data_IF_345270004592
#
_entry.id   IF_345270004592
#
_cell.length_a   1.000
_cell.length_b   1.000
_cell.length_c   1.000
_cell.angle_alpha   90.00
_cell.angle_beta   90.00
_cell.angle_gamma   90.00
#
_symmetry.space_group_name_H-M   'P 1'
#
loop_
_entity.id
_entity.type
_entity.pdbx_description
1 polymer ?
#
# COMPACT_ATOMS: atom_id res chain seq x y z
N UNK A 1 -38.16 12.18 -25.60
CA UNK A 1 -38.39 11.01 -25.66
C UNK A 1 -38.66 10.43 -24.08
N UNK A 2 -38.97 10.33 -23.75
CA UNK A 2 -39.30 9.92 -21.74
C UNK A 2 -38.51 8.43 -22.12
N UNK A 3 -38.17 7.51 -21.17
CA UNK A 3 -38.12 6.32 -20.97
C UNK A 3 -37.58 5.98 -19.94
N UNK A 4 -38.67 5.80 -18.68
CA UNK A 4 -39.09 5.80 -17.18
C UNK A 4 -38.10 4.18 -16.76
N UNK A 5 -37.73 4.03 -15.69
CA UNK A 5 -36.92 3.36 -14.79
C UNK A 5 -38.07 2.11 -14.48
N UNK A 6 -37.65 0.71 -14.50
CA UNK A 6 -37.86 -0.26 -13.45
C UNK A 6 -36.91 -1.09 -13.21
N UNK A 7 -36.45 -1.23 -11.65
CA UNK A 7 -35.59 -1.93 -10.66
C UNK A 7 -36.59 -3.21 -10.41
N UNK A 8 -36.51 -4.19 -10.78
CA UNK A 8 -36.93 -5.30 -10.12
C UNK A 8 -36.42 -5.27 -8.93
N UNK A 9 -36.79 -5.84 -7.42
CA UNK A 9 -36.41 -6.14 -6.26
C UNK A 9 -36.04 -7.92 -6.23
N UNK A 10 -34.71 -8.12 -5.39
CA UNK A 10 -33.94 -9.33 -5.16
C UNK A 10 -34.79 -10.06 -4.15
N UNK A 11 -35.71 -11.26 -4.47
CA UNK A 11 -35.96 -12.12 -3.27
C UNK A 11 -34.86 -12.99 -3.11
N UNK A 12 -34.97 -13.13 -1.67
CA UNK A 12 -34.26 -14.08 -0.97
C UNK A 12 -34.63 -15.38 -0.89
N UNK A 13 -33.99 -16.47 -1.62
CA UNK A 13 -34.00 -17.72 -1.62
C UNK A 13 -33.86 -18.52 -0.28
N UNK A 14 -35.08 -18.83 0.38
CA UNK A 14 -34.56 -19.68 1.59
C UNK A 14 -34.39 -21.09 1.31
N UNK A 15 -33.88 -21.47 1.54
CA UNK A 15 -33.15 -23.01 1.16
C UNK A 15 -33.50 -23.53 2.82
N UNK A 16 -34.54 -24.56 2.65
CA UNK A 16 -35.03 -25.49 3.66
C UNK A 16 -33.63 -26.41 4.09
N UNK A 17 -32.91 -26.58 4.97
CA UNK A 17 -32.13 -27.26 5.05
C UNK A 17 -32.97 -28.43 5.91
N UNK A 18 -33.42 -29.61 5.91
CA UNK A 18 -34.16 -30.75 6.26
C UNK A 18 -32.92 -31.24 6.73
N UNK A 19 -32.78 -31.41 8.36
CA UNK A 19 -31.53 -32.61 8.94
C UNK A 19 -32.90 -33.79 9.13
N UNK A 20 -32.92 -34.76 8.55
CA UNK A 20 -33.26 -36.37 8.10
C UNK A 20 -32.35 -36.63 9.65
N UNK A 21 -32.60 -36.61 11.00
CA UNK A 21 -32.17 -38.19 11.65
C UNK A 21 -32.57 -38.79 11.82
N UNK A 22 -31.96 -40.04 11.09
CA UNK A 22 -31.58 -41.55 10.94
C UNK A 22 -31.60 -41.55 12.30
N UNK A 23 -32.73 -41.95 12.60
CA UNK A 23 -32.54 -43.11 13.89
C UNK A 23 -33.02 -44.79 13.11
N UNK A 24 -31.40 -44.93 13.81
CA UNK A 24 -31.72 -46.73 13.46
C UNK A 24 -31.94 -47.32 14.81
N UNK A 25 -33.59 -47.52 14.70
CA UNK A 25 -33.87 -48.77 15.70
C UNK A 25 -33.02 -50.27 15.56
N UNK A 26 -32.39 -50.67 16.73
CA UNK A 26 -31.60 -51.96 16.92
C UNK A 26 -33.15 -52.28 17.17
N UNK A 27 -33.54 -53.84 16.83
CA UNK A 27 -34.58 -54.58 17.15
C UNK A 27 -34.10 -55.12 18.49
N UNK A 28 -34.88 -55.57 19.64
CA UNK A 28 -34.90 -56.09 20.57
C UNK A 28 -34.95 -57.55 20.37
N UNK A 29 -33.65 -58.54 20.37
CA UNK A 29 -33.41 -59.88 20.53
C UNK A 29 -33.63 -60.34 21.89
N UNK A 30 -34.29 -61.41 22.46
CA UNK A 30 -34.58 -61.60 23.93
C UNK A 30 -33.18 -62.65 24.03
N UNK A 31 -33.12 -62.78 25.71
CA UNK A 31 -32.24 -63.28 26.79
C UNK A 31 -31.79 -64.63 26.59
N UNK A 32 -30.85 -64.96 26.89
CA UNK A 32 -30.77 -65.68 27.86
C UNK A 32 -29.55 -65.95 28.62
N UNK A 33 -28.79 -66.43 29.41
CA UNK A 33 -27.83 -66.01 30.70
C UNK A 33 -26.85 -66.64 30.50
N UNK A 34 -25.35 -66.53 30.68
CA UNK A 34 -24.89 -66.93 32.12
C UNK A 34 -23.61 -65.89 32.04
N UNK A 35 -22.56 -65.49 33.48
CA UNK A 35 -21.83 -64.73 33.79
C UNK A 35 -20.78 -65.13 34.14
N UNK A 36 -19.52 -64.64 32.95
CA UNK A 36 -18.06 -64.64 33.75
C UNK A 36 -17.29 -63.21 33.32
N UNK A 37 -16.83 -62.77 34.53
CA UNK A 37 -15.65 -62.21 33.86
C UNK A 37 -15.76 -60.40 33.60
N UNK A 38 -15.89 -59.66 34.43
CA UNK A 38 -15.15 -58.07 34.82
C UNK A 38 -14.17 -57.57 33.54
N UNK A 39 -14.80 -56.46 33.64
CA UNK A 39 -13.87 -55.42 33.47
C UNK A 39 -13.67 -54.49 31.86
N UNK A 40 -14.62 -53.75 31.25
CA UNK A 40 -14.33 -52.64 30.20
C UNK A 40 -15.25 -52.06 30.76
N UNK A 41 -15.33 -50.65 31.38
CA UNK A 41 -15.83 -49.05 31.81
C UNK A 41 -14.98 -48.47 31.95
N UNK A 42 -13.83 -47.61 31.19
CA UNK A 42 -13.67 -46.57 31.37
C UNK A 42 -13.23 -45.70 30.01
N UNK A 43 -14.21 -46.04 28.53
CA UNK A 43 -14.01 -45.11 27.55
C UNK A 43 -15.31 -44.17 27.07
N UNK A 44 -16.03 -44.16 27.91
CA UNK A 44 -16.95 -43.36 27.40
C UNK A 44 -17.04 -41.70 28.55
N UNK A 45 -16.47 -41.34 29.42
CA UNK A 45 -16.43 -39.95 29.85
C UNK A 45 -15.48 -39.19 29.47
N UNK A 46 -14.41 -39.76 28.53
CA UNK A 46 -13.40 -38.62 27.99
C UNK A 46 -14.12 -38.37 26.68
N UNK A 47 -14.56 -39.20 25.64
CA UNK A 47 -15.30 -38.33 24.65
C UNK A 47 -16.17 -37.84 24.89
N UNK A 48 -17.24 -38.01 25.85
CA UNK A 48 -18.28 -36.96 26.26
C UNK A 48 -17.44 -35.43 26.59
N UNK A 49 -16.25 -35.75 27.17
CA UNK A 49 -15.49 -34.67 27.98
C UNK A 49 -14.89 -33.80 27.01
N UNK A 50 -14.65 -34.47 25.97
CA UNK A 50 -13.87 -33.79 24.72
C UNK A 50 -14.91 -33.23 23.47
N UNK A 51 -16.10 -33.61 23.10
CA UNK A 51 -16.79 -33.15 22.84
C UNK A 51 -17.75 -31.91 23.05
N UNK A 52 -17.69 -31.78 24.47
CA UNK A 52 -18.11 -30.86 25.33
C UNK A 52 -17.11 -29.64 25.15
N UNK A 53 -15.97 -29.57 25.04
CA UNK A 53 -14.86 -29.05 25.27
C UNK A 53 -14.67 -28.41 23.55
N UNK A 54 -14.98 -29.10 22.52
CA UNK A 54 -14.78 -28.74 20.86
C UNK A 54 -16.24 -27.49 21.06
N UNK A 55 -17.43 -27.73 21.10
CA UNK A 55 -18.50 -27.31 21.34
C UNK A 55 -18.20 -25.82 22.14
N UNK A 56 -17.39 -25.78 22.61
CA UNK A 56 -17.31 -24.63 23.98
C UNK A 56 -16.02 -23.59 22.98
N UNK A 57 -15.24 -24.54 22.37
CA UNK A 57 -13.93 -24.18 21.49
C UNK A 57 -14.41 -23.03 20.56
N UNK A 58 -15.60 -23.59 19.96
CA UNK A 58 -16.61 -23.44 18.27
C UNK A 58 -17.09 -21.96 19.18
N UNK A 59 -18.42 -22.06 19.71
CA UNK A 59 -18.48 -21.23 20.27
C UNK A 59 -17.94 -19.87 20.64
N UNK A 60 -16.28 -20.12 21.04
CA UNK A 60 -15.63 -19.01 21.40
C UNK A 60 -15.03 -18.53 20.42
N UNK A 61 -14.85 -19.40 18.94
CA UNK A 61 -14.28 -18.99 18.24
C UNK A 61 -15.52 -17.96 17.20
N UNK A 62 -17.01 -18.12 16.91
CA UNK A 62 -17.72 -17.30 16.42
C UNK A 62 -18.14 -16.43 16.98
N UNK A 63 -18.33 -16.25 18.21
CA UNK A 63 -17.71 -14.69 19.41
C UNK A 63 -16.74 -14.17 18.73
N UNK A 64 -15.74 -14.78 18.75
CA UNK A 64 -14.08 -13.54 18.22
C UNK A 64 -14.10 -13.45 16.86
N UNK A 65 -15.04 -13.95 15.97
CA UNK A 65 -15.47 -13.87 14.35
C UNK A 65 -16.61 -12.46 14.04
N UNK A 66 -17.48 -12.40 15.54
CA UNK A 66 -18.54 -11.60 15.51
C UNK A 66 -17.85 -10.33 15.85
N UNK A 67 -17.03 -10.28 17.02
CA UNK A 67 -16.31 -9.12 17.52
C UNK A 67 -15.40 -8.60 16.69
N UNK A 68 -14.37 -9.22 15.72
CA UNK A 68 -13.71 -8.93 14.82
C UNK A 68 -14.31 -8.04 13.47
N UNK A 69 -15.67 -8.79 12.66
CA UNK A 69 -16.70 -8.61 12.18
C UNK A 69 -17.35 -7.03 12.80
N UNK A 70 -17.46 -6.74 13.82
CA UNK A 70 -17.88 -5.55 14.50
C UNK A 70 -16.77 -4.42 14.46
N UNK A 71 -15.04 -4.77 14.55
CA UNK A 71 -13.93 -3.98 14.65
C UNK A 71 -14.04 -3.82 13.13
N UNK A 72 -14.14 -4.42 12.53
CA UNK A 72 -14.03 -4.42 10.62
C UNK A 72 -14.90 -3.16 10.10
N UNK A 73 -16.05 -3.69 10.78
CA UNK A 73 -17.36 -2.12 10.43
C UNK A 73 -16.60 -0.95 11.17
N UNK A 74 -16.71 -1.20 12.24
CA UNK A 74 -16.23 0.27 13.05
C UNK A 74 -14.44 1.31 12.50
N UNK A 75 -13.83 0.14 11.90
CA UNK A 75 -12.51 0.78 10.91
C UNK A 75 -13.49 1.26 10.09
N UNK A 76 -13.71 0.41 9.64
CA UNK A 76 -14.55 1.03 7.61
C UNK A 76 -15.18 2.70 7.87
N UNK A 77 -16.23 2.63 9.29
CA UNK A 77 -16.84 3.97 9.34
C UNK A 77 -15.79 5.22 9.05
N UNK A 78 -14.85 4.67 10.12
CA UNK A 78 -13.82 5.71 10.52
C UNK A 78 -13.19 6.25 9.49
N UNK A 79 -12.92 4.98 8.85
CA UNK A 79 -11.92 5.50 7.15
C UNK A 79 -13.54 6.48 6.02
N UNK A 80 -14.66 6.04 6.08
CA UNK A 80 -15.22 6.49 5.70
C UNK A 80 -15.54 8.17 6.42
N UNK A 81 -15.28 8.04 7.78
CA UNK A 81 -15.30 9.83 8.14
C UNK A 81 -14.28 10.48 7.50
N UNK A 82 -12.99 9.69 7.34
CA UNK A 82 -11.74 10.62 7.48
C UNK A 82 -11.62 10.71 5.92
N UNK A 83 -11.94 10.02 5.28
CA UNK A 83 -12.62 10.57 3.80
C UNK A 83 -13.43 11.43 3.17
N UNK A 84 -14.49 11.69 4.16
CA UNK A 84 -15.40 12.74 4.17
C UNK A 84 -14.58 14.54 4.89
N UNK A 85 -14.32 14.05 6.07
CA UNK A 85 -13.36 15.46 6.38
C UNK A 85 -12.01 15.46 5.62
N UNK A 86 -11.15 14.94 4.97
CA UNK A 86 -10.31 15.36 3.97
C UNK A 86 -10.99 15.58 2.34
N UNK A 87 -11.93 15.49 1.84
CA UNK A 87 -12.53 16.05 1.22
C UNK A 87 -13.12 17.37 1.62
N UNK A 88 -13.96 17.73 2.58
CA UNK A 88 -13.97 18.77 2.87
C UNK A 88 -12.45 19.69 3.15
N UNK A 89 -11.93 19.60 4.03
CA UNK A 89 -10.29 20.11 3.99
C UNK A 89 -9.41 20.54 2.66
N UNK A 90 -9.99 19.85 1.67
CA UNK A 90 -9.53 20.15 0.05
C UNK A 90 -10.45 20.62 -0.28
N UNK A 91 -11.82 21.27 -0.20
CA UNK A 91 -12.39 22.30 -0.03
C UNK A 91 -12.18 23.51 0.43
N UNK A 92 -12.07 23.34 1.56
CA UNK A 92 -11.45 24.80 2.44
C UNK A 92 -10.45 25.53 1.85
N UNK A 93 -9.35 24.37 1.67
CA UNK A 93 -7.90 24.98 1.03
C UNK A 93 -8.53 25.55 -0.24
N UNK A 94 -9.11 25.22 -1.40
CA UNK A 94 -9.39 25.79 -2.26
C UNK A 94 -10.16 26.79 -2.18
N UNK A 95 -10.80 26.99 -1.46
CA UNK A 95 -11.71 28.78 -1.33
C UNK A 95 -10.69 29.73 -0.71
N UNK A 96 -9.65 29.33 0.63
CA UNK A 96 -8.62 30.08 0.31
C UNK A 96 -7.71 30.42 -0.61
N UNK A 97 -7.15 29.51 -1.23
CA UNK A 97 -6.75 29.59 -2.55
C UNK A 97 -7.23 30.86 -3.59
N UNK A 98 -8.88 30.38 -3.91
CA UNK A 98 -9.41 31.39 -4.62
C UNK A 98 -9.81 33.15 -3.97
N UNK A 99 -9.42 32.88 -2.37
CA UNK A 99 -9.71 34.25 -1.78
C UNK A 99 -8.49 34.95 -1.98
N UNK A 100 -7.33 34.27 -1.73
CA UNK A 100 -5.94 35.16 -1.53
C UNK A 100 -5.62 35.57 -3.46
N UNK A 101 -6.17 34.89 -4.47
CA UNK A 101 -6.34 35.26 -5.77
C UNK A 101 -7.01 36.65 -6.27
N UNK A 102 -7.93 36.37 -5.17
CA UNK A 102 -9.20 37.67 -5.19
C UNK A 102 -9.04 38.97 -4.55
N UNK A 103 -8.14 38.78 -3.59
CA UNK A 103 -7.05 39.76 -2.77
C UNK A 103 -5.59 40.54 -3.65
N UNK A 104 -5.48 39.66 -4.53
CA UNK A 104 -4.19 40.02 -5.09
C UNK A 104 -4.72 40.72 -6.42
N UNK A 105 -5.57 40.26 -6.26
CA UNK A 105 -6.26 40.98 -8.04
C UNK A 105 -7.09 42.69 -7.54
N UNK A 106 -7.35 42.73 -6.20
CA UNK A 106 -7.94 43.64 -5.79
C UNK A 106 -7.11 44.71 -5.44
N UNK A 107 -5.54 44.52 -4.65
CA UNK A 107 -4.80 45.54 -4.34
C UNK A 107 -3.84 45.76 -5.86
N UNK A 108 -3.38 44.69 -6.87
CA UNK A 108 -3.36 45.34 -8.25
C UNK A 108 -4.27 46.32 -9.09
N UNK A 109 -5.02 46.11 -8.68
CA UNK A 109 -6.35 47.61 -9.51
C UNK A 109 -6.14 48.26 -8.77
N UNK A 110 -6.02 48.63 -6.92
CA UNK A 110 -5.91 49.91 -6.16
C UNK A 110 -4.84 50.51 -6.57
N UNK A 111 -3.59 49.73 -6.81
CA UNK A 111 -2.07 49.79 -7.13
C UNK A 111 -2.52 50.97 -8.37
N UNK A 112 -2.68 49.95 -9.52
CA UNK A 112 -3.50 50.92 -10.75
C UNK A 112 -4.14 52.25 -10.97
N UNK A 113 -4.98 52.53 -9.65
CA UNK A 113 -5.42 53.79 -9.83
C UNK A 113 -4.72 54.82 -9.11
N UNK A 114 -3.40 54.29 -9.01
CA UNK A 114 -2.71 55.64 -7.86
C UNK A 114 -1.62 56.06 -8.12
N UNK A 115 -1.34 55.37 -9.49
CA UNK A 115 -0.31 55.46 -10.81
C UNK A 115 -0.63 55.58 -12.22
N UNK A 116 -0.45 56.62 -12.63
CA UNK A 116 -0.85 56.48 -14.14
C UNK A 116 0.22 56.03 -14.79
N UNK A 117 -0.19 55.16 -15.94
CA UNK A 117 1.66 55.14 -16.47
C UNK A 117 2.10 56.06 -16.89
N UNK A 118 3.45 56.66 -17.41
CA UNK A 118 4.41 57.28 -18.51
C UNK A 118 4.56 57.13 -19.13
N UNK A 119 4.80 58.02 -20.40
CA UNK A 119 4.78 57.75 -21.61
C UNK A 119 5.98 57.33 -22.26
N UNK A 120 6.07 56.63 -23.38
CA UNK A 120 7.42 55.91 -23.83
C UNK A 120 8.78 56.51 -24.32
N UNK A 121 9.94 56.55 -23.98
CA UNK A 121 11.23 57.20 -24.27
C UNK A 121 11.63 57.30 -25.83
N UNK A 122 11.79 58.57 -26.10
CA UNK A 122 12.59 58.84 -27.65
C UNK A 122 14.22 57.89 -27.72
N UNK A 123 14.05 57.32 -28.56
CA UNK A 123 15.59 56.76 -29.24
C UNK A 123 16.22 58.34 -30.38
N UNK A 124 17.47 58.16 -29.50
CA UNK A 124 18.90 58.46 -30.31
C UNK A 124 20.01 57.66 -30.43
N UNK A 125 20.17 57.02 -31.25
CA UNK A 125 21.53 56.43 -31.52
C UNK A 125 22.71 57.12 -31.73
N UNK A 126 23.55 56.59 -30.77
CA UNK A 126 25.29 57.03 -31.17
C UNK A 126 26.32 56.50 -30.71
N UNK A 127 26.43 55.26 -31.92
CA UNK A 127 28.51 54.77 -32.29
C UNK A 127 28.92 54.04 -30.89
N UNK A 128 29.62 53.18 -31.04
CA UNK A 128 30.76 51.90 -30.79
C UNK A 128 32.13 52.83 -30.39
N UNK A 129 32.39 52.46 -29.39
CA UNK A 129 34.25 51.73 -29.66
C UNK A 129 34.84 51.38 -28.22
N UNK A 130 35.49 49.98 -27.80
CA UNK A 130 36.45 49.41 -26.94
C UNK A 130 36.07 48.87 -25.74
N UNK A 131 36.44 47.59 -25.28
CA UNK A 131 37.08 47.29 -23.89
C UNK A 131 38.39 47.67 -23.46
N UNK A 132 38.83 47.76 -22.75
CA UNK A 132 39.27 46.53 -21.56
C UNK A 132 39.05 45.73 -20.19
N UNK A 133 39.99 45.49 -19.78
CA UNK A 133 40.28 43.81 -19.18
C UNK A 133 39.80 44.30 -17.51
N UNK A 134 39.70 43.15 -17.18
CA UNK A 134 39.46 43.09 -15.45
C UNK A 134 38.76 43.74 -14.69
N UNK A 135 38.12 43.13 -13.71
CA UNK A 135 38.01 42.78 -12.32
C UNK A 135 37.40 42.02 -11.63
N UNK A 136 37.57 40.82 -11.13
CA UNK A 136 36.84 40.18 -9.98
C UNK A 136 35.83 41.18 -9.75
N UNK A 137 34.36 40.67 -9.31
CA UNK A 137 33.64 40.79 -7.73
C UNK A 137 32.40 40.19 -7.92
N UNK A 138 32.57 39.45 -6.61
CA UNK A 138 31.38 38.92 -5.67
C UNK A 138 30.28 39.78 -6.07
N UNK A 139 29.40 39.28 -6.41
CA UNK A 139 27.64 39.33 -6.40
C UNK A 139 26.93 38.46 -5.96
N UNK A 140 26.93 38.03 -4.51
CA UNK A 140 25.58 37.42 -3.78
C UNK A 140 24.75 38.63 -4.22
N UNK A 141 23.75 37.98 -4.77
CA UNK A 141 22.59 38.52 -4.42
C UNK A 141 21.36 37.14 -4.63
N UNK A 142 21.10 37.15 -3.00
CA UNK A 142 20.05 36.23 -2.98
C UNK A 142 18.82 36.09 -3.68
N UNK A 143 18.04 35.34 -3.93
CA UNK A 143 16.60 35.00 -3.36
C UNK A 143 15.39 35.18 -4.36
N UNK A 144 14.75 34.71 -5.12
CA UNK A 144 13.42 34.23 -5.13
C UNK A 144 13.42 33.13 -5.70
N UNK A 145 13.81 32.09 -4.88
CA UNK A 145 13.27 30.59 -4.98
C UNK A 145 11.43 30.63 -4.16
N UNK A 146 10.74 30.47 -4.97
CA UNK A 146 9.52 30.42 -4.62
C UNK A 146 9.66 28.66 -4.60
N UNK A 147 9.39 27.92 -3.21
CA UNK A 147 9.43 26.71 -2.95
C UNK A 147 8.29 26.08 -3.88
N UNK A 148 8.61 25.87 -4.95
CA UNK A 148 8.02 25.15 -5.96
C UNK A 148 7.75 23.49 -5.19
N UNK A 149 6.90 23.18 -4.39
CA UNK A 149 7.39 21.39 -4.10
C UNK A 149 7.24 20.87 -5.37
N UNK A 150 8.65 20.47 -5.93
CA UNK A 150 8.65 20.22 -6.98
C UNK A 150 8.44 18.29 -7.06
N UNK A 151 7.32 18.24 -7.05
CA UNK A 151 6.83 17.01 -7.54
C UNK A 151 7.18 16.26 -8.57
N UNK A 152 8.17 15.39 -7.62
CA UNK A 152 8.80 14.62 -9.15
C UNK A 152 7.98 13.41 -10.36
N UNK A 153 8.39 14.17 -11.51
CA UNK A 153 7.69 13.48 -12.60
C UNK A 153 8.40 11.81 -12.85
N UNK A 154 7.53 10.44 -12.45
CA UNK A 154 8.03 9.59 -12.92
C UNK A 154 7.00 8.90 -14.11
N UNK A 155 7.83 7.66 -14.96
CA UNK A 155 7.48 7.00 -16.11
C UNK A 155 6.71 5.68 -15.07
N UNK A 156 5.90 5.19 -16.16
CA UNK A 156 5.32 3.69 -15.72
C UNK A 156 6.14 2.73 -15.47
N UNK A 157 7.46 2.74 -15.98
CA UNK A 157 8.87 2.02 -15.45
C UNK A 157 9.62 2.88 -14.84
N UNK A 158 10.39 2.19 -13.89
CA UNK A 158 11.80 3.27 -13.21
C UNK A 158 12.55 2.41 -12.72
N UNK A 159 13.70 2.44 -12.69
CA UNK A 159 14.79 1.74 -12.05
C UNK A 159 14.76 2.27 -10.28
N UNK A 160 14.58 1.49 -9.15
CA UNK A 160 14.97 1.17 -8.03
C UNK A 160 15.91 0.85 -7.63
N UNK A 161 16.72 1.58 -6.70
CA UNK A 161 18.13 0.93 -5.98
C UNK A 161 17.43 1.11 -4.58
N UNK A 162 17.62 -0.84 -4.05
CA UNK A 162 17.06 -1.44 -2.56
C UNK A 162 18.75 -1.40 -2.05
N UNK A 163 18.23 -0.69 -0.51
CA UNK A 163 19.38 -0.95 0.61
C UNK A 163 19.16 -1.53 1.64
N UNK A 164 19.59 -2.04 2.21
CA UNK A 164 20.48 -3.38 1.53
C UNK A 164 19.21 -4.09 0.21
N UNK A 165 20.70 -4.69 -0.93
CA UNK A 165 21.70 -5.21 -1.31
C UNK A 165 22.81 -4.38 -1.49
N UNK A 166 22.08 -3.40 -2.09
CA UNK A 166 22.82 -2.20 -2.97
C UNK A 166 22.83 -2.49 -4.73
N UNK A 167 21.74 -2.99 -5.21
CA UNK A 167 21.51 -3.33 -6.46
C UNK A 167 20.33 -2.34 -7.14
N UNK A 168 20.60 -2.51 -8.12
CA UNK A 168 18.90 -1.26 -8.91
C UNK A 168 18.18 -2.67 -9.69
N UNK A 169 17.22 -2.34 -9.34
CA UNK A 169 16.18 -3.43 -9.94
C UNK A 169 15.06 -2.43 -10.66
N UNK A 170 14.57 -3.04 -11.80
CA UNK A 170 13.29 -2.73 -12.68
C UNK A 170 12.44 -3.14 -11.64
N UNK A 171 11.40 -1.75 -11.82
CA UNK A 171 10.00 -1.39 -11.10
C UNK A 171 9.05 -1.46 -11.79
N UNK A 172 7.62 -1.71 -11.78
CA UNK A 172 6.37 -0.91 -12.39
C UNK A 172 5.47 -0.52 -11.01
N UNK A 173 5.96 1.03 -11.67
CA UNK A 173 5.31 2.27 -11.24
C UNK A 173 3.89 2.00 -11.11
N UNK A 174 2.63 1.59 -9.71
CA UNK A 174 1.47 1.15 -9.81
C UNK A 174 0.41 1.75 -8.72
N UNK A 175 -0.12 2.78 -9.46
CA UNK A 175 -1.16 4.10 -8.45
C UNK A 175 -2.22 3.34 -8.25
N UNK A 176 -2.52 1.88 -8.63
CA UNK A 176 -3.71 1.10 -7.92
C UNK A 176 -3.19 0.79 -6.83
N UNK A 177 -1.66 0.11 -6.73
CA UNK A 177 -1.63 -0.44 -5.60
C UNK A 177 -1.66 0.27 -4.07
N UNK A 178 -1.95 -0.11 -3.04
CA UNK A 178 -1.92 0.72 -2.04
C UNK A 178 -0.07 0.06 -1.12
N UNK A 179 -0.03 -1.09 -1.23
CA UNK A 179 1.21 -1.15 -0.74
C UNK A 179 2.88 -1.96 -1.85
N UNK A 180 4.07 -1.16 -2.07
CA UNK A 180 4.48 -1.77 -2.63
C UNK A 180 4.83 -3.43 -2.53
N UNK A 181 5.42 -4.16 -3.67
CA UNK A 181 5.75 -5.49 -3.43
C UNK A 181 7.23 -5.66 -3.98
N UNK A 182 7.55 -6.73 -2.83
CA UNK A 182 8.81 -7.31 -3.90
C UNK A 182 8.75 -8.66 -4.13
N UNK A 183 9.60 -8.95 -5.18
CA UNK A 183 9.88 -10.37 -5.83
C UNK A 183 10.30 -11.32 -4.19
N UNK A 184 10.26 -12.53 -4.38
CA UNK A 184 10.67 -13.27 -3.07
C UNK A 184 10.94 -14.33 -3.36
N UNK A 185 11.64 -15.08 -3.65
CA UNK A 185 12.26 -16.50 -3.41
C UNK A 185 12.14 -17.39 -2.65
N UNK A 186 12.18 -18.72 -2.23
CA UNK A 186 13.05 -19.50 -1.60
C UNK A 186 12.38 -18.85 0.20
N UNK A 187 11.29 -18.54 0.52
CA UNK A 187 10.95 -17.80 1.12
C UNK A 187 10.64 -18.44 2.77
N UNK A 188 11.91 -18.48 3.93
CA UNK A 188 12.16 -19.17 5.08
C UNK A 188 11.81 -18.01 6.20
N UNK A 189 10.75 -18.34 7.16
CA UNK A 189 10.00 -17.69 8.20
C UNK A 189 11.23 -18.42 9.30
N UNK A 190 11.84 -17.41 9.98
CA UNK A 190 12.18 -18.27 11.43
C UNK A 190 11.91 -16.93 12.79
N UNK A 191 12.61 -17.36 13.95
CA UNK A 191 12.06 -16.68 15.07
C UNK A 191 14.35 -16.37 15.33
N UNK A 192 14.47 -15.13 15.64
CA UNK A 192 15.64 -14.61 16.34
C UNK A 192 15.59 -13.87 17.28
N UNK A 193 15.85 -13.90 18.25
CA UNK A 193 15.99 -13.17 19.79
C UNK A 193 14.20 -12.84 20.16
N UNK A 194 12.83 -13.74 19.60
CA UNK A 194 11.73 -13.75 20.41
C UNK A 194 11.38 -12.62 19.42
N UNK A 195 11.72 -11.94 17.93
CA UNK A 195 10.65 -11.51 16.71
C UNK A 195 11.25 -12.41 15.49
N UNK A 196 9.95 -12.21 14.87
CA UNK A 196 10.04 -13.20 13.60
C UNK A 196 10.90 -12.47 12.71
N UNK A 197 11.84 -13.38 11.67
CA UNK A 197 12.14 -12.46 10.39
C UNK A 197 12.02 -13.53 9.45
N UNK A 198 12.33 -13.22 8.25
CA UNK A 198 12.37 -13.95 6.94
C UNK A 198 14.07 -14.03 6.35
N UNK A 199 14.18 -15.28 5.57
CA UNK A 199 15.19 -15.33 4.25
C UNK A 199 14.69 -15.34 3.24
N UNK A 200 14.80 -14.58 2.30
CA UNK A 200 14.38 -15.15 0.73
C UNK A 200 15.47 -14.15 -0.02
N UNK A 201 15.34 -14.97 -1.42
CA UNK A 201 16.09 -14.84 -2.55
C UNK A 201 15.46 -13.22 -3.54
N UNK A 202 15.95 -12.29 -3.97
CA UNK A 202 16.06 -11.84 -5.12
C UNK A 202 17.29 -12.44 -5.72
N UNK A 203 16.46 -11.97 -7.26
CA UNK A 203 17.76 -12.10 -8.69
C UNK A 203 18.25 -10.78 -8.78
N UNK A 204 19.64 -10.69 -9.18
CA UNK A 204 19.73 -9.53 -9.40
C UNK A 204 19.74 -9.62 -11.15
N UNK A 205 19.46 -8.74 -11.43
CA UNK A 205 19.60 -8.49 -13.03
C UNK A 205 20.88 -8.24 -13.74
N UNK A 206 21.88 -8.26 -13.48
CA UNK A 206 23.06 -7.95 -14.08
C UNK A 206 23.91 -9.57 -14.02
N UNK A 207 23.93 -9.98 -13.01
CA UNK A 207 24.42 -11.50 -12.99
C UNK A 207 23.63 -12.85 -12.84
N UNK A 208 22.49 -12.22 -12.68
CA UNK A 208 21.49 -13.36 -12.61
C UNK A 208 21.29 -14.23 -11.68
N UNK A 209 22.58 -13.95 -10.71
CA UNK A 209 22.05 -14.80 -9.10
C UNK A 209 21.08 -14.79 -8.31
N UNK A 210 21.17 -15.33 -7.18
CA UNK A 210 20.49 -15.46 -6.21
C UNK A 210 20.99 -14.33 -4.88
N UNK A 211 20.17 -13.29 -4.56
CA UNK A 211 20.69 -12.72 -3.67
C UNK A 211 19.92 -13.10 -2.56
N UNK A 212 20.43 -13.36 -0.94
CA UNK A 212 19.74 -13.99 -0.27
C UNK A 212 19.53 -12.89 0.67
N UNK A 213 18.44 -12.41 1.12
CA UNK A 213 18.03 -11.24 2.25
C UNK A 213 17.49 -11.74 3.33
N UNK A 214 17.98 -11.56 4.66
CA UNK A 214 17.13 -11.37 5.70
C UNK A 214 16.40 -9.87 6.45
N UNK A 215 15.08 -10.28 6.72
CA UNK A 215 14.89 -9.14 7.09
C UNK A 215 13.64 -9.21 8.28
N UNK A 216 13.43 -8.63 8.84
CA UNK A 216 12.55 -8.44 10.20
C UNK A 216 10.92 -8.65 9.48
N UNK A 217 10.14 -9.77 9.92
CA UNK A 217 8.77 -9.30 9.56
C UNK A 217 7.89 -8.28 10.79
N UNK A 218 7.08 -7.34 9.83
CA UNK A 218 6.62 -6.08 10.34
C UNK A 218 4.90 -6.73 10.71
N UNK A 219 4.49 -7.52 9.91
CA UNK A 219 3.25 -8.00 9.79
C UNK A 219 3.08 -9.13 8.57
N UNK A 220 1.29 -9.04 8.28
CA UNK A 220 0.81 -9.88 6.88
C UNK A 220 -0.13 -9.31 6.53
N UNK A 221 0.13 -9.21 4.97
CA UNK A 221 -1.23 -8.77 4.26
C UNK A 221 -2.29 -10.40 4.31
N UNK A 222 -3.50 -10.30 4.36
CA UNK A 222 -4.20 -11.41 4.10
C UNK A 222 -4.56 -10.82 2.77
N UNK A 223 -4.87 -12.40 1.93
CA UNK A 223 -5.13 -12.00 0.71
C UNK A 223 -6.79 -12.90 0.50
N UNK A 224 -7.98 -12.53 0.37
CA UNK A 224 -8.81 -13.48 0.40
C UNK A 224 -8.68 -13.60 -1.53
N UNK A 225 -8.80 -14.85 -1.10
CA UNK A 225 -9.65 -15.54 -2.00
C UNK A 225 -10.35 -16.52 -2.23
N UNK A 226 -11.50 -16.45 -2.90
CA UNK A 226 -12.84 -17.19 -3.07
C UNK A 226 -12.42 -18.33 -3.35
N UNK A 227 -12.99 -19.36 -2.60
CA UNK A 227 -12.61 -20.70 -2.48
C UNK A 227 -10.92 -21.47 -2.28
N UNK A 228 -10.34 -20.46 -2.37
CA UNK A 228 -9.10 -21.44 -1.16
C UNK A 228 -8.32 -20.83 -0.30
N UNK A 229 -7.88 -21.35 0.51
CA UNK A 229 -6.93 -21.20 1.50
C UNK A 229 -6.34 -19.36 1.56
N UNK A 230 -6.66 -18.78 2.29
CA UNK A 230 -6.38 -17.29 2.70
C UNK A 230 -4.72 -17.58 2.56
N UNK A 231 -4.15 -17.03 1.94
CA UNK A 231 -2.53 -16.92 1.54
C UNK A 231 -2.03 -15.65 2.32
N UNK A 232 -1.27 -15.69 3.17
CA UNK A 232 -0.73 -14.41 4.08
C UNK A 232 0.08 -14.36 3.04
N UNK A 233 0.96 -13.02 3.06
CA UNK A 233 2.06 -12.77 2.76
C UNK A 233 2.85 -11.65 3.81
N UNK A 234 4.21 -12.12 4.00
CA UNK A 234 5.03 -11.28 5.13
C UNK A 234 5.13 -9.80 4.44
N UNK A 235 5.04 -8.98 5.05
CA UNK A 235 5.65 -7.81 5.13
C UNK A 235 7.04 -7.07 6.14
N UNK A 236 8.14 -6.91 5.02
CA UNK A 236 9.01 -6.19 5.42
C UNK A 236 9.55 -4.68 5.12
N UNK A 237 10.63 -4.20 6.17
CA UNK A 237 10.67 -2.46 5.58
C UNK A 237 12.08 -2.48 5.01
N UNK A 238 12.11 -2.24 3.55
CA UNK A 238 13.43 -1.96 2.97
C UNK A 238 13.52 -0.33 2.54
N UNK A 239 15.07 0.23 2.42
CA UNK A 239 15.34 1.52 2.04
C UNK A 239 15.21 1.71 0.60
N UNK A 240 14.97 2.61 -0.55
CA UNK A 240 14.51 2.38 -1.82
C UNK A 240 14.86 3.62 -2.42
N UNK A 241 15.74 3.94 -3.40
CA UNK A 241 16.10 5.18 -3.56
C UNK A 241 15.49 5.03 -4.93
N UNK A 242 15.10 6.12 -5.73
CA UNK A 242 14.50 6.42 -7.14
C UNK A 242 14.52 8.08 -7.43
N UNK A 243 15.63 8.13 -8.25
CA UNK A 243 16.28 9.54 -8.36
C UNK A 243 16.69 10.56 -6.74
N UNK A 244 16.05 11.17 -7.08
CA UNK A 244 15.93 12.07 -5.40
C UNK A 244 15.39 11.61 -4.61
N UNK A 245 14.33 11.01 -4.52
CA UNK A 245 13.83 10.05 -3.35
C UNK A 245 14.46 9.04 -2.82
N UNK A 246 14.51 8.95 -1.61
CA UNK A 246 15.37 8.34 -0.62
C UNK A 246 14.32 8.05 0.41
N UNK A 247 13.60 6.41 0.67
CA UNK A 247 12.63 6.70 1.35
C UNK A 247 12.67 5.03 2.03
N UNK A 248 12.15 4.54 3.48
CA UNK A 248 12.36 2.91 4.12
C UNK A 248 10.74 3.26 4.21
N UNK A 249 10.27 2.27 3.21
CA UNK A 249 8.89 1.86 2.88
C UNK A 249 9.05 0.34 3.39
N UNK A 250 7.55 0.20 3.61
CA UNK A 250 6.84 -1.68 3.16
C UNK A 250 6.56 -1.90 1.92
N UNK A 251 7.44 -3.19 2.23
CA UNK A 251 7.13 -4.13 0.68
C UNK A 251 6.43 -5.42 1.13
N UNK A 252 5.34 -5.71 0.27
CA UNK A 252 4.58 -7.53 0.68
C UNK A 252 5.73 -8.29 0.03
N UNK A 253 6.29 -9.58 0.44
CA UNK A 253 6.85 -10.46 -0.33
C UNK A 253 6.34 -11.16 -0.93
N UNK A 254 6.32 -11.74 -2.23
CA UNK A 254 5.64 -12.67 -2.94
C UNK A 254 6.33 -13.03 -4.31
N UNK A 255 6.44 -14.29 -4.57
CA UNK A 255 6.92 -15.03 -6.00
C UNK A 255 6.38 -13.99 -6.73
N UNK A 256 6.66 -13.15 -7.68
CA UNK A 256 6.58 -12.41 -8.97
C UNK A 256 7.28 -13.22 -10.00
N UNK A 257 7.64 -14.24 -9.98
CA UNK A 257 8.35 -14.88 -11.42
C UNK A 257 7.88 -15.13 -12.10
N UNK A 258 6.91 -14.27 -12.82
CA UNK A 258 5.38 -14.52 -13.96
C UNK A 258 5.61 -13.11 -14.09
N UNK A 259 6.40 -12.41 -13.07
CA UNK A 259 6.24 -11.04 -14.30
C UNK A 259 7.99 -10.23 -14.54
N UNK A 260 7.94 -9.56 -15.80
CA UNK A 260 8.97 -8.86 -15.90
C UNK A 260 9.98 -8.12 -14.98
N UNK A 261 9.02 -7.62 -13.76
CA UNK A 261 9.60 -6.10 -12.79
C UNK A 261 9.23 -7.01 -11.63
N UNK A 262 10.89 -7.26 -10.79
CA UNK A 262 11.07 -7.68 -9.29
C UNK A 262 10.07 -7.07 -8.74
N UNK A 263 10.28 -5.83 -8.57
CA UNK A 263 9.49 -4.75 -7.92
C UNK A 263 8.07 -3.60 -8.18
N UNK A 264 7.42 -3.21 -7.89
CA UNK A 264 5.77 -2.88 -7.98
C UNK A 264 6.29 -2.30 -7.01
N UNK A 265 6.21 -0.65 -7.30
CA UNK A 265 6.01 0.40 -6.03
C UNK A 265 4.49 0.88 -6.71
N UNK A 266 4.28 1.08 -5.17
CA UNK A 266 2.93 1.47 -4.71
C UNK A 266 2.43 3.13 -3.68
N UNK A 267 1.46 3.18 -3.97
CA UNK A 267 1.23 4.16 -3.07
C UNK A 267 1.93 4.70 -1.79
N UNK A 268 2.10 4.01 -0.89
CA UNK A 268 2.91 3.99 0.00
C UNK A 268 4.40 4.79 0.00
N UNK A 269 4.71 4.76 -1.43
CA UNK A 269 5.71 5.23 -1.45
C UNK A 269 5.33 6.48 -2.54
N UNK A 270 4.52 6.29 -3.63
CA UNK A 270 4.08 8.00 -4.56
C UNK A 270 3.49 8.54 -3.93
N UNK A 271 2.64 8.55 -3.02
CA UNK A 271 2.08 9.73 -2.17
C UNK A 271 2.71 10.89 -1.65
N UNK A 272 2.02 11.90 -2.29
CA UNK A 272 3.00 13.50 -1.64
C UNK A 272 4.51 13.59 -2.32
N UNK A 273 4.91 12.23 -2.80
CA UNK A 273 5.92 12.46 -3.63
C UNK A 273 6.61 12.45 -4.96
N UNK A 274 5.17 11.74 -5.87
CA UNK A 274 5.31 12.02 -7.20
C UNK A 274 4.33 12.19 -8.16
N UNK A 275 4.28 12.23 -9.15
CA UNK A 275 3.45 12.38 -10.21
C UNK A 275 3.59 10.81 -11.55
N UNK A 276 2.81 10.38 -11.56
CA UNK A 276 2.79 9.18 -12.86
C UNK A 276 2.68 9.51 -14.24
N UNK A 277 3.90 9.16 -15.16
CA UNK A 277 3.44 10.35 -16.41
C UNK A 277 3.51 8.42 -17.42
N UNK A 278 2.28 7.72 -17.46
CA UNK A 278 2.43 6.62 -18.15
C UNK A 278 2.94 6.48 -19.75
N UNK A 279 3.30 7.60 -20.01
CA UNK A 279 3.89 7.84 -21.65
C UNK A 279 4.90 7.45 -21.66
N UNK A 280 6.00 7.41 -20.11
CA UNK A 280 7.42 7.75 -20.29
C UNK A 280 7.51 6.16 -19.29
N UNK A 281 9.01 5.58 -19.45
CA UNK A 281 9.82 5.14 -18.14
C UNK A 281 11.26 5.21 -18.71
N UNK A 282 11.73 4.91 -17.69
CA UNK A 282 12.98 4.92 -16.98
C UNK A 282 13.54 6.59 -16.81
N UNK A 283 12.95 7.11 -16.06
CA UNK A 283 12.80 8.61 -16.40
C UNK A 283 13.94 9.49 -15.50
N UNK A 284 14.24 8.12 -14.31
CA UNK A 284 15.28 8.72 -13.49
C UNK A 284 16.55 7.32 -13.59
N UNK A 285 18.04 8.06 -13.86
CA UNK A 285 18.96 7.10 -13.84
C UNK A 285 19.01 6.02 -12.51
N UNK A 286 19.57 5.31 -13.20
CA UNK A 286 20.04 4.16 -12.35
C UNK A 286 20.92 4.68 -11.14
N UNK A 287 20.58 4.47 -9.58
CA UNK A 287 21.38 4.79 -8.58
C UNK A 287 22.76 4.18 -8.56
N UNK A 288 23.88 4.77 -8.30
CA UNK A 288 25.05 4.47 -8.09
C UNK A 288 25.10 4.52 -6.78
N UNK A 289 26.26 3.01 -6.15
CA UNK A 289 26.28 2.76 -4.99
C UNK A 289 27.59 3.73 -4.73
N UNK A 290 27.55 4.66 -3.83
CA UNK A 290 28.05 5.04 -2.92
C UNK A 290 29.48 4.52 -2.57
N UNK A 291 30.03 4.25 -3.13
CA UNK A 291 31.75 3.67 -2.52
C UNK A 291 32.15 5.01 -2.21
N UNK A 292 32.41 4.69 -0.94
CA UNK A 292 32.67 5.32 0.25
C UNK A 292 34.40 4.85 0.32
N UNK A 293 35.30 5.58 -0.36
CA UNK A 293 36.74 5.36 -0.19
C UNK A 293 36.75 5.61 1.12
#
# INVERSE_FOLDING_TARGET
MLFHTRKKPFLPNTISISFSVICLAVFSGCQTTDPHSTDTHATEPLLFSRQNNLEERLAELNRREDALIAREAAISARESELVTLFSELLKEKKLLESQQIQLENQISTVARKNNPPAPPPTSTPRTAAKKPHNTSKNTSTSQNKAVKDDITILGGLEYVYLDPPGINLSARIDTGAQTSSLNALDMVEFERDGKPYIKFNIIDPETKEKLELTRRIRGYTKIKKHKTESQRRPIVQLRVKLGNLDEQISFTLIDRSKFDQQVLIGRNFLRDLAVVDVSKEFTKPKTTPNTKQ
#
